data_IF_479335143983
#
_entry.id   IF_479335143983
#
_cell.length_a   1.000
_cell.length_b   1.000
_cell.length_c   1.000
_cell.angle_alpha   90.00
_cell.angle_beta   90.00
_cell.angle_gamma   90.00
#
_symmetry.space_group_name_H-M   'P 1'
#
loop_
_entity.id
_entity.type
_entity.pdbx_description
1 polymer ?
#
# COMPACT_ATOMS: atom_id res chain seq x y z
N UNK A 1 12.95 14.62 7.88
CA UNK A 1 12.30 15.86 7.80
C UNK A 1 11.05 15.53 8.10
N UNK A 2 10.31 14.99 9.58
CA UNK A 2 8.81 14.95 9.57
C UNK A 2 7.50 16.07 9.00
N UNK A 3 6.80 15.72 8.03
CA UNK A 3 5.79 16.76 7.44
C UNK A 3 4.30 16.23 8.51
N UNK A 4 3.88 16.82 8.88
CA UNK A 4 2.89 16.95 9.59
C UNK A 4 1.59 16.97 8.83
N UNK A 5 0.83 15.67 8.48
CA UNK A 5 -0.75 15.97 7.57
C UNK A 5 -1.75 15.26 8.40
N UNK A 6 -2.73 15.80 8.30
CA UNK A 6 -3.54 15.60 9.55
C UNK A 6 -4.30 13.98 9.43
N UNK A 7 -3.97 13.20 8.67
CA UNK A 7 -4.31 11.33 8.97
C UNK A 7 -3.05 11.12 8.29
N UNK A 8 -2.31 10.20 8.65
CA UNK A 8 -1.23 9.21 8.21
C UNK A 8 0.46 10.06 8.19
N UNK A 9 1.46 9.59 8.55
CA UNK A 9 2.57 9.80 8.27
C UNK A 9 3.46 9.42 7.35
N UNK A 10 3.74 9.75 6.30
CA UNK A 10 5.53 9.07 5.67
C UNK A 10 5.96 9.05 6.58
N UNK A 11 6.88 8.00 7.32
CA UNK A 11 7.95 7.85 8.19
C UNK A 11 9.15 7.65 7.57
N UNK A 12 9.40 6.94 6.37
CA UNK A 12 11.02 7.04 5.95
C UNK A 12 10.08 7.12 4.54
N UNK A 13 11.64 7.30 3.61
CA UNK A 13 11.56 7.40 2.07
C UNK A 13 12.85 7.51 1.36
N UNK A 14 13.08 5.98 0.87
CA UNK A 14 14.52 6.07 0.40
C UNK A 14 14.26 5.37 -1.10
N UNK A 15 14.73 6.58 -1.76
CA UNK A 15 15.13 6.48 -3.32
C UNK A 15 16.10 6.04 -3.99
N UNK A 16 16.22 5.00 -4.72
CA UNK A 16 17.50 4.54 -5.50
C UNK A 16 17.13 4.16 -6.90
N UNK A 17 18.23 4.13 -7.58
CA UNK A 17 18.48 3.64 -8.91
C UNK A 17 18.44 2.04 -8.95
N UNK A 18 17.98 1.35 -9.78
CA UNK A 18 17.63 -0.40 -10.01
C UNK A 18 17.80 -0.57 -11.53
N UNK A 19 18.32 -1.22 -12.31
CA UNK A 19 18.36 -0.88 -13.69
C UNK A 19 18.26 0.60 -14.36
N UNK A 20 17.36 0.34 -15.19
CA UNK A 20 16.27 1.71 -15.81
C UNK A 20 15.20 2.20 -14.95
N UNK A 21 15.43 2.00 -13.75
CA UNK A 21 14.05 1.96 -13.15
C UNK A 21 14.40 3.08 -11.87
N UNK A 22 13.83 4.24 -11.13
CA UNK A 22 13.87 4.99 -9.96
C UNK A 22 12.59 3.63 -9.52
N UNK A 23 13.33 3.44 -8.17
CA UNK A 23 12.69 2.69 -7.14
C UNK A 23 12.63 3.75 -5.76
N UNK A 24 11.39 3.99 -5.30
CA UNK A 24 10.89 4.76 -4.27
C UNK A 24 10.16 3.72 -2.99
N UNK A 25 11.05 4.22 -2.28
CA UNK A 25 10.28 2.64 -0.56
C UNK A 25 9.47 3.63 0.16
N UNK A 26 8.59 3.50 0.30
CA UNK A 26 7.64 4.24 1.62
C UNK A 26 7.34 3.57 2.76
N UNK A 27 7.12 4.29 3.72
CA UNK A 27 6.76 3.41 4.89
C UNK A 27 5.45 4.77 5.25
N UNK A 28 4.06 4.48 5.54
CA UNK A 28 3.30 4.84 6.20
C UNK A 28 2.79 4.78 7.58
N UNK A 29 2.65 5.56 8.66
CA UNK A 29 2.18 4.82 10.01
C UNK A 29 0.47 5.01 9.92
N UNK A 30 -0.11 3.94 9.69
CA UNK A 30 -1.81 4.20 9.63
C UNK A 30 -2.31 3.37 11.04
N UNK A 31 -3.57 4.39 11.70
CA UNK A 31 -4.47 3.37 13.13
C UNK A 31 -4.55 1.74 12.25
N UNK A 32 -3.96 0.72 13.42
CA UNK A 32 -4.62 -0.43 13.37
C UNK A 32 -5.87 -0.23 13.05
N UNK A 33 -7.02 0.40 14.11
CA UNK A 33 -8.24 0.65 14.35
C UNK A 33 -8.76 1.60 13.45
N UNK A 34 -9.08 2.07 12.73
CA UNK A 34 -9.68 3.13 11.86
C UNK A 34 -10.62 3.82 12.84
N UNK A 35 -11.48 3.51 13.89
CA UNK A 35 -12.83 3.56 14.69
C UNK A 35 -11.82 3.79 15.77
N UNK A 36 -10.69 3.74 15.97
CA UNK A 36 -9.75 4.59 17.26
C UNK A 36 -8.49 5.26 16.80
N UNK A 37 -8.85 5.94 15.95
CA UNK A 37 -7.32 6.44 15.80
C UNK A 37 -5.96 7.28 16.11
N UNK A 38 -6.72 7.23 17.52
CA UNK A 38 -5.35 7.66 18.42
C UNK A 38 -4.75 6.37 19.26
N UNK A 39 -5.65 5.35 18.82
CA UNK A 39 -4.58 4.07 19.73
C UNK A 39 -3.67 3.18 18.71
N UNK A 40 -3.53 2.08 18.44
CA UNK A 40 -2.28 1.34 18.14
C UNK A 40 -2.01 1.88 16.69
N UNK A 41 -0.53 2.01 16.21
CA UNK A 41 -0.75 2.26 15.08
C UNK A 41 0.46 1.33 14.17
N UNK A 42 -0.06 1.01 13.23
CA UNK A 42 1.11 0.07 12.39
C UNK A 42 1.76 0.83 10.94
N UNK A 43 2.82 0.28 10.87
CA UNK A 43 3.35 0.60 8.76
C UNK A 43 3.24 0.04 8.27
N UNK A 44 2.35 0.73 7.13
CA UNK A 44 2.35 -0.10 5.98
C UNK A 44 3.53 0.88 5.19
N UNK A 45 3.93 -0.46 4.53
CA UNK A 45 4.58 -0.39 2.92
C UNK A 45 4.50 -0.43 1.50
N UNK A 46 5.01 0.97 1.30
CA UNK A 46 4.78 0.89 -0.36
C UNK A 46 5.97 1.19 -1.33
N UNK A 47 5.97 0.78 -2.53
CA UNK A 47 7.36 0.47 -3.27
C UNK A 47 6.78 1.14 -4.59
N UNK A 48 6.93 2.33 -5.15
CA UNK A 48 6.90 3.07 -6.22
C UNK A 48 8.03 2.97 -7.29
N UNK A 49 7.47 2.43 -8.57
CA UNK A 49 8.50 1.80 -9.69
C UNK A 49 8.23 3.20 -10.78
N UNK A 50 9.00 4.18 -11.14
CA UNK A 50 9.31 4.72 -12.08
C UNK A 50 10.25 4.58 -13.07
N UNK A 51 10.02 4.45 -14.36
CA UNK A 51 10.98 4.49 -15.31
C UNK A 51 11.72 5.60 -15.36
N UNK A 52 13.34 5.62 -15.33
CA UNK A 52 14.33 6.58 -14.98
C UNK A 52 14.15 7.83 -16.71
N UNK A 53 13.72 7.38 -17.86
CA UNK A 53 13.28 8.14 -18.73
C UNK A 53 12.26 9.08 -18.67
N UNK A 54 11.71 8.65 -17.73
CA UNK A 54 9.86 9.40 -17.40
C UNK A 54 10.33 10.34 -15.93
N UNK A 55 11.71 10.23 -15.51
CA UNK A 55 12.10 10.84 -14.15
C UNK A 55 11.15 12.32 -14.01
N UNK A 56 11.08 13.15 -15.23
CA UNK A 56 10.64 14.54 -15.33
C UNK A 56 9.03 14.29 -15.95
N UNK A 57 8.66 13.83 -16.52
CA UNK A 57 7.32 13.53 -16.67
C UNK A 57 6.72 13.42 -15.30
N UNK A 58 5.25 13.77 -15.42
CA UNK A 58 3.98 13.36 -15.01
C UNK A 58 3.49 12.59 -14.91
N UNK A 59 3.58 11.67 -14.70
CA UNK A 59 3.09 10.63 -15.09
C UNK A 59 1.47 9.99 -14.02
N UNK A 60 0.65 9.67 -13.79
CA UNK A 60 -0.74 9.11 -13.36
C UNK A 60 -0.15 8.06 -12.23
N UNK A 61 -0.70 7.96 -11.34
CA UNK A 61 -0.12 6.61 -10.62
C UNK A 61 -1.32 5.88 -10.36
N UNK A 62 -0.70 4.46 -10.22
CA UNK A 62 -1.72 3.14 -10.22
C UNK A 62 -1.38 2.23 -9.10
N UNK A 63 -1.96 2.20 -8.45
CA UNK A 63 -1.77 1.90 -7.30
C UNK A 63 -2.41 -0.41 -7.42
N UNK A 64 -1.72 -1.12 -7.01
CA UNK A 64 -1.54 -2.47 -7.50
C UNK A 64 -1.86 -3.49 -5.98
N UNK A 65 -2.97 -3.84 -5.86
CA UNK A 65 -3.82 -4.67 -4.92
C UNK A 65 -3.27 -6.43 -5.19
N UNK A 66 -2.17 -6.59 -4.46
CA UNK A 66 -1.72 -8.35 -4.73
C UNK A 66 -3.10 -9.22 -4.17
N UNK A 67 -2.92 -10.75 -4.93
CA UNK A 67 -4.14 -11.58 -4.53
C UNK A 67 -3.24 -12.16 -2.73
N UNK A 68 -4.06 -13.20 -2.95
CA UNK A 68 -3.67 -14.12 -1.96
C UNK A 68 -5.49 -14.43 -1.42
N UNK A 69 -5.67 -13.81 0.28
CA UNK A 69 -4.78 -12.58 1.01
C UNK A 69 -3.49 -13.32 1.82
N UNK A 70 -2.89 -12.24 1.98
CA UNK A 70 -1.25 -12.98 2.88
C UNK A 70 -0.31 -12.64 2.12
N UNK A 71 -0.03 -12.70 0.92
CA UNK A 71 1.24 -12.01 -0.25
C UNK A 71 1.62 -10.99 0.17
N UNK A 72 2.60 -10.69 0.35
CA UNK A 72 3.54 -9.22 -0.28
C UNK A 72 3.31 -8.85 -1.42
N UNK A 73 3.31 -7.92 -2.19
CA UNK A 73 3.65 -7.49 -3.51
C UNK A 73 4.71 -8.05 -4.13
N UNK A 74 4.87 -8.14 -5.20
CA UNK A 74 6.20 -8.55 -6.03
C UNK A 74 7.30 -7.79 -5.75
N UNK A 75 7.96 -8.42 -5.80
CA UNK A 75 9.43 -7.37 -6.36
C UNK A 75 10.14 -7.48 -7.39
N UNK A 76 10.18 -6.27 -7.82
CA UNK A 76 10.96 -6.29 -9.70
C UNK A 76 12.32 -6.18 -9.41
N UNK A 77 12.78 -7.24 -9.53
CA UNK A 77 13.80 -7.73 -9.88
C UNK A 77 14.36 -7.81 -11.30
N UNK A 78 13.50 -7.22 -12.47
CA UNK A 78 13.96 -7.16 -13.73
C UNK A 78 12.91 -6.14 -14.58
N UNK A 79 13.28 -5.59 -15.52
CA UNK A 79 12.31 -5.00 -16.49
C UNK A 79 11.36 -5.53 -17.12
N UNK A 80 10.27 -6.57 -16.95
CA UNK A 80 9.26 -7.56 -16.97
C UNK A 80 7.96 -7.12 -16.94
N UNK A 81 7.33 -8.15 -17.39
CA UNK A 81 5.48 -8.71 -17.11
C UNK A 81 4.97 -7.47 -17.68
N UNK A 82 3.95 -7.50 -16.56
CA UNK A 82 3.15 -6.41 -16.27
C UNK A 82 3.80 -5.02 -15.67
N UNK A 83 4.63 -5.28 -14.89
CA UNK A 83 5.08 -3.93 -14.05
C UNK A 83 5.96 -2.96 -15.22
N UNK A 84 6.23 -3.75 -16.11
CA UNK A 84 7.64 -3.39 -17.06
C UNK A 84 6.13 -2.45 -18.19
N UNK A 85 5.24 -3.05 -18.06
CA UNK A 85 3.93 -2.33 -19.02
C UNK A 85 3.36 -1.11 -19.08
N UNK A 86 3.25 -1.40 -17.31
CA UNK A 86 2.61 -0.20 -16.85
C UNK A 86 3.15 0.87 -16.98
N UNK A 87 4.60 0.40 -16.22
CA UNK A 87 5.68 1.86 -15.89
C UNK A 87 5.88 2.80 -17.11
N UNK A 88 5.19 1.99 -18.31
CA UNK A 88 5.73 3.08 -19.70
C UNK A 88 4.31 4.23 -19.72
N UNK A 89 3.38 4.23 -19.15
CA UNK A 89 2.22 5.33 -18.57
C UNK A 89 2.35 5.45 -17.22
N UNK A 90 2.70 4.89 -15.97
CA UNK A 90 2.20 5.14 -14.80
C UNK A 90 3.31 5.18 -13.94
N UNK A 91 3.27 5.90 -12.83
CA UNK A 91 4.06 5.63 -11.47
C UNK A 91 3.45 4.17 -10.91
N UNK A 92 4.07 2.95 -10.74
CA UNK A 92 3.38 1.66 -10.17
C UNK A 92 3.91 1.77 -8.64
N UNK A 93 2.95 2.03 -8.39
CA UNK A 93 2.61 1.62 -6.56
C UNK A 93 2.35 0.18 -6.10
N UNK A 94 3.31 -0.66 -5.47
CA UNK A 94 2.79 -1.91 -5.07
C UNK A 94 2.96 -1.80 -3.74
N UNK A 95 1.82 -1.92 -3.25
CA UNK A 95 1.78 -2.07 -2.00
C UNK A 95 1.47 -3.42 -0.96
N UNK A 96 2.23 -3.83 -0.01
CA UNK A 96 2.24 -4.89 0.73
C UNK A 96 1.29 -4.47 1.39
N UNK A 97 0.08 -4.97 1.19
CA UNK A 97 -0.87 -4.88 2.48
C UNK A 97 -0.96 -5.31 3.78
N UNK A 98 -1.93 -4.42 4.48
CA UNK A 98 -1.81 -4.82 6.38
C UNK A 98 -1.45 -6.34 6.56
N UNK A 99 -0.69 -6.50 7.58
CA UNK A 99 -0.31 -7.78 7.50
C UNK A 99 0.44 -9.14 7.00
N UNK A 100 1.77 -7.87 6.04
CA UNK A 100 2.01 -8.77 4.35
C UNK A 100 3.65 -8.01 4.31
N UNK A 101 4.28 -8.88 3.89
CA UNK A 101 5.43 -8.32 3.33
C UNK A 101 6.40 -7.44 4.71
N UNK A 102 6.66 -6.30 3.71
CA UNK A 102 7.40 -5.22 5.04
C UNK A 102 6.57 -4.30 5.81
N UNK A 103 4.93 -4.42 5.39
CA UNK A 103 4.40 -3.80 6.30
C UNK A 103 4.40 -4.37 7.89
N UNK A 104 4.05 -3.82 8.78
CA UNK A 104 3.57 -4.84 10.31
C UNK A 104 3.28 -5.85 9.82
N UNK A 105 3.96 -7.00 10.09
CA UNK A 105 3.41 -8.55 10.07
C UNK A 105 2.46 -9.59 10.73
N UNK A 106 1.84 -10.20 9.90
CA UNK A 106 1.12 -10.83 10.99
C UNK A 106 1.42 -12.21 10.99
N UNK A 107 2.29 -12.72 11.96
CA UNK A 107 2.63 -13.84 12.21
C UNK A 107 2.01 -14.96 13.75
N UNK A 108 2.30 -16.25 13.87
CA UNK A 108 1.74 -16.89 15.14
C UNK A 108 2.25 -16.15 16.68
N UNK A 109 2.97 -15.40 16.15
CA UNK A 109 4.20 -14.79 17.11
C UNK A 109 2.83 -13.34 17.94
N UNK A 110 2.53 -12.93 16.89
CA UNK A 110 0.90 -11.94 16.99
C UNK A 110 0.35 -12.26 17.66
N UNK A 111 -0.26 -13.21 18.05
CA UNK A 111 -1.27 -13.82 18.71
C UNK A 111 -0.55 -14.56 19.68
N UNK A 112 0.45 -14.09 20.61
CA UNK A 112 0.95 -15.24 22.21
C UNK A 112 0.30 -14.47 23.35
N UNK A 113 -0.13 -15.29 23.78
CA UNK A 113 -1.25 -14.60 25.38
C UNK A 113 -2.78 -14.34 24.85
N UNK A 114 -2.93 -13.75 24.04
CA UNK A 114 -4.62 -14.22 23.06
C UNK A 114 -5.70 -15.31 22.93
N UNK A 115 -6.50 -15.47 23.55
CA UNK A 115 -7.60 -16.17 23.47
C UNK A 115 -8.09 -15.99 21.89
N UNK A 116 -9.16 -17.42 21.78
CA UNK A 116 -9.63 -17.21 20.20
C UNK A 116 -10.37 -16.05 19.40
N UNK A 117 -11.12 -15.90 20.68
CA UNK A 117 -12.14 -14.60 21.13
C UNK A 117 -10.89 -13.38 20.28
N UNK A 118 -10.14 -12.70 21.05
CA UNK A 118 -8.88 -11.77 20.72
C UNK A 118 -8.57 -12.32 19.38
N UNK A 119 -8.20 -13.12 18.96
CA UNK A 119 -7.44 -13.25 17.81
C UNK A 119 -8.31 -13.21 16.38
N UNK A 120 -9.59 -13.53 16.61
CA UNK A 120 -10.86 -13.52 15.95
C UNK A 120 -11.18 -12.05 15.82
N UNK A 121 -11.30 -11.11 17.05
CA UNK A 121 -11.44 -9.16 16.94
C UNK A 121 -10.22 -8.80 16.12
N UNK A 122 -8.67 -8.99 16.51
CA UNK A 122 -7.43 -8.73 16.38
C UNK A 122 -7.77 -8.75 14.56
N UNK A 123 -8.04 -9.85 14.10
CA UNK A 123 -8.07 -10.52 12.98
C UNK A 123 -9.17 -9.80 11.79
N UNK A 124 -10.19 -9.05 12.43
CA UNK A 124 -10.71 -7.90 11.71
C UNK A 124 -10.42 -6.66 11.23
N UNK A 125 -9.01 -6.25 12.14
CA UNK A 125 -8.49 -5.32 11.56
C UNK A 125 -7.99 -5.10 9.84
N UNK A 126 -7.72 -6.57 9.70
CA UNK A 126 -6.60 -7.42 8.48
C UNK A 126 -7.41 -7.29 7.40
N UNK A 127 -8.78 -6.66 7.13
CA UNK A 127 -10.22 -7.24 6.11
C UNK A 127 -10.05 -5.92 5.16
N UNK A 128 -10.16 -6.14 3.86
CA UNK A 128 -10.33 -5.73 3.12
C UNK A 128 -10.66 -4.11 3.10
N UNK A 129 -12.11 -4.09 4.44
CA UNK A 129 -12.17 -1.80 4.09
C UNK A 129 -10.65 -1.46 4.89
N UNK A 130 -10.26 -1.96 6.04
CA UNK A 130 -8.99 -1.36 6.55
C UNK A 130 -7.89 -1.42 5.32
N UNK A 131 -7.53 -2.62 4.45
CA UNK A 131 -6.65 -2.27 3.50
C UNK A 131 -7.16 -1.11 2.58
N UNK A 132 -8.23 -1.02 2.00
CA UNK A 132 -8.85 0.56 1.14
C UNK A 132 -8.92 1.66 1.66
N UNK A 133 -8.93 1.82 3.02
CA UNK A 133 -8.62 2.40 3.83
C UNK A 133 -7.20 3.37 4.02
N UNK A 134 -5.80 1.95 4.09
CA UNK A 134 -4.74 2.57 3.82
C UNK A 134 -4.39 2.91 2.57
N UNK A 135 -4.92 2.47 1.71
CA UNK A 135 -5.08 2.75 0.09
C UNK A 135 -5.41 4.40 -0.16
N UNK A 136 -6.09 4.86 0.48
CA UNK A 136 -6.46 5.88 0.43
C UNK A 136 -5.65 7.38 1.60
N UNK A 137 -5.57 6.97 2.24
CA UNK A 137 -4.52 7.65 3.00
C UNK A 137 -3.68 7.88 2.66
N UNK A 138 -2.50 6.62 1.78
CA UNK A 138 -1.34 6.90 1.15
C UNK A 138 -1.40 7.88 -0.11
N UNK A 139 -3.02 7.64 -0.84
CA UNK A 139 -3.39 8.31 -2.04
C UNK A 139 -2.87 9.77 -1.51
N UNK A 140 -3.55 10.49 -0.41
CA UNK A 140 -4.09 11.40 0.09
C UNK A 140 -2.78 12.28 0.15
N UNK A 141 -1.84 11.81 1.13
CA UNK A 141 -0.40 11.69 1.38
C UNK A 141 0.79 12.17 0.01
N UNK A 142 0.60 11.11 -0.89
CA UNK A 142 1.50 10.88 -1.95
C UNK A 142 0.89 11.65 -3.39
N UNK A 143 -0.52 12.33 -3.41
CA UNK A 143 -0.72 13.20 -4.69
C UNK A 143 -2.36 13.82 -4.33
N UNK A 144 -2.29 13.57 -2.59
CA UNK A 144 -3.61 14.90 -2.37
C UNK A 144 -4.75 14.54 -3.35
N UNK A 145 -5.68 15.70 -4.08
CA UNK A 145 -6.66 15.66 -4.05
C UNK A 145 -6.98 15.27 -5.79
N UNK A 146 -5.61 14.59 -6.43
CA UNK A 146 -5.27 13.98 -7.67
C UNK A 146 -6.07 12.36 -7.69
N UNK A 147 -6.29 11.96 -8.46
CA UNK A 147 -7.39 10.60 -8.96
C UNK A 147 -5.97 9.49 -9.06
N UNK A 148 -5.73 8.40 -8.76
CA UNK A 148 -5.23 7.28 -9.44
C UNK A 148 -5.82 6.09 -10.03
N UNK A 149 -5.04 4.91 -10.97
CA UNK A 149 -5.69 4.03 -11.28
C UNK A 149 -5.45 2.99 -10.42
N UNK A 150 -6.80 2.23 -10.49
CA UNK A 150 -6.59 0.80 -9.31
C UNK A 150 -6.56 -0.63 -10.08
N UNK A 151 -5.46 -1.31 -10.00
CA UNK A 151 -4.94 -2.74 -10.45
C UNK A 151 -5.34 -3.58 -8.99
N UNK A 152 -5.69 -5.06 -9.59
CA UNK A 152 -5.99 -5.90 -8.43
C UNK A 152 -5.82 -6.98 -8.77
N UNK A 153 -4.97 -8.09 -8.65
CA UNK A 153 -5.34 -9.33 -8.58
C UNK A 153 -6.10 -10.49 -7.32
N UNK A 154 -6.95 -11.46 -8.11
CA UNK A 154 -7.30 -12.50 -7.15
C UNK A 154 -8.54 -11.61 -5.93
N UNK A 155 -7.88 -11.90 -4.48
CA UNK A 155 -8.37 -10.91 -3.56
C UNK A 155 -8.24 -9.63 -3.60
N UNK A 156 -7.01 -9.37 -4.31
CA UNK A 156 -6.35 -7.80 -4.89
C UNK A 156 -7.68 -7.05 -5.80
N UNK A 157 -8.24 -7.86 -6.67
CA UNK A 157 -9.22 -7.67 -7.46
C UNK A 157 -10.62 -7.13 -6.64
N UNK A 158 -10.75 -8.10 -5.54
CA UNK A 158 -12.07 -8.06 -4.15
C UNK A 158 -11.90 -6.63 -3.77
N UNK A 159 -10.05 -6.35 -3.42
CA UNK A 159 -9.94 -4.61 -2.72
C UNK A 159 -10.25 -3.49 -3.70
N UNK A 160 -10.05 -3.50 -5.14
CA UNK A 160 -9.76 -2.59 -6.15
C UNK A 160 -11.35 -2.71 -6.25
N UNK A 161 -12.28 -3.12 -6.16
CA UNK A 161 -14.05 -3.47 -6.25
C UNK A 161 -14.21 -2.18 -4.98
N UNK A 162 -14.20 -2.88 -4.22
CA UNK A 162 -14.27 -2.49 -3.02
C UNK A 162 -13.60 -0.94 -2.61
N UNK A 163 -12.56 -0.96 -3.06
CA UNK A 163 -12.18 0.62 -3.15
C UNK A 163 -12.90 1.46 -3.94
N UNK A 164 -13.45 1.26 -4.87
CA UNK A 164 -14.23 2.19 -5.72
C UNK A 164 -15.80 2.02 -5.24
N UNK A 165 -15.73 1.02 -4.28
CA UNK A 165 -17.48 1.33 -3.52
C UNK A 165 -17.00 2.64 -2.44
N UNK A 166 -15.92 2.52 -2.09
CA UNK A 166 -15.28 3.51 -0.84
C UNK A 166 -15.27 4.98 -1.19
N UNK A 167 -14.68 4.75 -2.41
CA UNK A 167 -13.93 6.12 -3.07
C UNK A 167 -14.35 6.21 -4.46
N UNK A 168 -15.16 6.53 -4.63
CA UNK A 168 -15.64 6.55 -6.52
C UNK A 168 -15.08 7.77 -7.08
N UNK A 169 -14.67 8.84 -5.99
CA UNK A 169 -14.05 10.14 -6.82
C UNK A 169 -12.55 10.06 -6.57
N UNK A 170 -11.48 9.24 -6.12
CA UNK A 170 -10.13 9.30 -5.53
C UNK A 170 -9.23 8.23 -6.74
#
# INVERSE_FOLDING_TARGET
IKYKFNYGYIMEVNRYKYSEMIITDYNFLVPLDYENEDGEKISIFAREILREEYENKHLPYLIFFQGGPGYESPRPIADSGWIKRASEEYRVLLLDQRGTGLSTPISGESFLGMNDNDIASYLTFFRADNIVRDAEQIRENLIKDNKWSVLGQSFGGFCATHYLSFYPDS
#
